data_IF_473923941323
#
_entry.id   IF_473923941323
#
_cell.length_a   1.000
_cell.length_b   1.000
_cell.length_c   1.000
_cell.angle_alpha   90.00
_cell.angle_beta   90.00
_cell.angle_gamma   90.00
#
_symmetry.space_group_name_H-M   'P 1'
#
loop_
_entity.id
_entity.type
_entity.pdbx_description
1 polymer ?
#
# COMPACT_ATOMS: atom_id res chain seq x y z
N UNK A 1 -4.62 -5.06 6.70
CA UNK A 1 -5.30 -4.22 5.96
C UNK A 1 -4.24 -3.47 5.15
N UNK A 2 -4.27 -3.47 3.87
CA UNK A 2 -3.71 -2.75 2.76
C UNK A 2 -3.36 -1.39 2.63
N UNK A 3 -3.48 -0.49 3.48
CA UNK A 3 -3.95 1.07 3.53
C UNK A 3 -3.23 2.01 2.87
N UNK A 4 -2.04 1.46 2.47
CA UNK A 4 -1.20 2.50 1.69
C UNK A 4 -1.14 2.76 0.02
N UNK A 5 -1.17 0.71 0.32
CA UNK A 5 -1.33 0.09 -1.20
C UNK A 5 -3.03 0.73 -1.48
N UNK A 6 -3.92 0.24 -0.90
CA UNK A 6 -5.22 0.73 -1.65
C UNK A 6 -4.91 2.02 -2.51
N UNK A 7 -4.40 3.02 -1.09
CA UNK A 7 -4.14 5.02 -1.38
C UNK A 7 -3.53 4.85 -2.87
N UNK A 8 -1.96 4.48 -2.48
CA UNK A 8 -1.77 4.38 -3.91
C UNK A 8 -2.15 3.93 -5.45
N UNK A 9 -2.93 2.51 -5.18
CA UNK A 9 -3.48 2.17 -6.44
C UNK A 9 -4.66 3.21 -7.00
N UNK A 10 -5.59 3.80 -5.93
CA UNK A 10 -6.24 4.39 -6.33
C UNK A 10 -6.04 6.07 -6.81
N UNK A 11 -4.56 6.44 -6.64
CA UNK A 11 -4.12 7.59 -7.35
C UNK A 11 -3.68 7.13 -8.27
N UNK A 12 -3.02 6.46 -8.94
CA UNK A 12 -2.42 5.52 -9.99
C UNK A 12 -3.40 5.48 -10.85
N UNK A 13 -4.92 4.44 -10.49
CA UNK A 13 -6.02 4.68 -11.56
C UNK A 13 -6.94 5.60 -12.17
N UNK A 14 -6.74 6.83 -10.96
CA UNK A 14 -7.25 8.34 -10.91
C UNK A 14 -6.40 8.78 -11.86
N UNK A 15 -4.98 9.30 -12.26
CA UNK A 15 -4.13 10.10 -12.84
C UNK A 15 -4.44 9.38 -14.53
N UNK A 16 -4.42 7.90 -14.11
CA UNK A 16 -4.44 7.10 -15.81
C UNK A 16 -5.58 7.18 -16.40
N UNK A 17 -7.00 7.37 -15.98
CA UNK A 17 -7.98 8.05 -16.06
C UNK A 17 -8.41 9.27 -16.61
N UNK A 18 -7.94 10.33 -15.63
CA UNK A 18 -7.90 11.55 -15.99
C UNK A 18 -6.60 12.45 -16.33
N UNK A 19 -5.82 11.88 -16.99
CA UNK A 19 -4.68 12.33 -17.24
C UNK A 19 -4.58 14.16 -17.37
N UNK A 20 -5.89 14.61 -18.10
CA UNK A 20 -5.54 15.84 -18.71
C UNK A 20 -6.30 16.96 -17.28
N UNK A 21 -6.68 16.22 -16.13
CA UNK A 21 -6.83 17.19 -15.03
C UNK A 21 -5.41 17.48 -14.22
N UNK A 22 -4.34 17.01 -15.32
CA UNK A 22 -2.89 17.22 -14.61
C UNK A 22 -2.08 17.65 -15.19
N UNK A 23 -1.89 19.19 -15.15
CA UNK A 23 -0.44 20.00 -16.39
C UNK A 23 0.26 19.80 -16.19
N UNK A 24 1.35 19.03 -15.08
CA UNK A 24 2.69 18.51 -14.82
C UNK A 24 3.08 17.46 -13.71
N UNK A 25 3.86 17.34 -13.47
CA UNK A 25 4.25 15.92 -12.53
C UNK A 25 3.86 16.91 -10.86
N UNK A 26 4.26 17.74 -10.99
CA UNK A 26 4.41 18.81 -9.24
C UNK A 26 2.80 18.59 -9.38
N UNK A 27 1.54 18.56 -10.10
CA UNK A 27 0.36 18.44 -9.66
C UNK A 27 -0.15 17.46 -9.76
N UNK A 28 0.48 16.36 -10.24
CA UNK A 28 -0.08 15.11 -9.66
C UNK A 28 0.11 14.38 -7.96
N UNK A 29 1.61 14.83 -7.95
CA UNK A 29 2.11 15.17 -6.80
C UNK A 29 1.04 15.88 -5.21
N UNK A 30 1.40 16.95 -5.60
CA UNK A 30 0.24 18.56 -4.80
C UNK A 30 -1.06 17.24 -4.89
N UNK A 31 -1.52 17.13 -5.77
CA UNK A 31 -2.82 16.44 -5.45
C UNK A 31 -2.94 14.95 -4.85
N UNK A 32 -1.88 13.90 -5.23
CA UNK A 32 -2.40 12.97 -4.17
C UNK A 32 -1.56 13.46 -2.26
N UNK A 33 -0.55 14.29 -2.59
CA UNK A 33 -0.58 14.91 -1.25
C UNK A 33 -1.71 15.52 -0.53
N UNK A 34 -2.68 16.61 -1.18
CA UNK A 34 -3.94 16.81 -0.55
C UNK A 34 -4.66 15.71 0.21
N UNK A 35 -4.63 14.40 0.07
CA UNK A 35 -5.30 13.87 1.06
C UNK A 35 -4.87 13.42 1.98
N UNK A 36 -3.47 13.57 2.64
CA UNK A 36 -2.87 14.12 3.63
C UNK A 36 -3.24 14.87 4.78
N UNK A 37 -4.42 14.75 5.42
CA UNK A 37 -4.70 15.79 6.11
C UNK A 37 -4.32 16.08 7.20
N UNK A 38 -4.17 15.63 8.14
CA UNK A 38 -4.43 15.11 9.51
C UNK A 38 -3.39 13.79 9.84
N UNK A 39 -3.08 13.62 11.19
CA UNK A 39 -2.49 12.91 12.19
C UNK A 39 -0.74 12.74 11.29
N UNK A 40 -0.38 11.36 11.31
CA UNK A 40 0.99 10.98 10.57
C UNK A 40 0.99 11.20 8.92
N UNK A 41 -0.31 11.07 8.26
CA UNK A 41 -0.07 11.48 6.78
C UNK A 41 0.29 13.13 7.25
N UNK A 42 -0.20 14.07 7.57
CA UNK A 42 -0.20 15.39 7.53
C UNK A 42 1.56 15.82 7.62
N UNK A 43 2.14 15.16 8.68
CA UNK A 43 3.13 15.00 9.02
C UNK A 43 4.41 14.94 7.80
N UNK A 44 3.94 13.38 7.54
CA UNK A 44 4.96 13.28 6.19
C UNK A 44 4.62 13.86 5.05
N UNK A 45 3.42 14.70 4.80
CA UNK A 45 3.34 15.72 3.60
C UNK A 45 4.23 16.89 4.05
N UNK A 46 4.20 17.64 4.81
CA UNK A 46 5.01 18.01 5.62
C UNK A 46 6.71 18.21 5.22
N UNK A 47 7.08 16.97 5.86
CA UNK A 47 8.46 16.71 5.14
C UNK A 47 8.47 16.52 4.10
N UNK A 48 7.83 15.82 3.10
CA UNK A 48 7.99 15.40 2.05
C UNK A 48 8.20 16.49 0.95
N UNK A 49 7.51 17.71 1.03
CA UNK A 49 7.21 19.28 0.36
C UNK A 49 8.95 19.80 0.96
N UNK A 50 9.28 19.75 1.94
CA UNK A 50 10.65 20.10 2.17
C UNK A 50 11.64 19.38 1.97
N UNK A 51 11.75 18.22 1.34
CA UNK A 51 12.03 17.04 0.69
C UNK A 51 12.65 17.60 -1.12
N UNK A 52 11.35 17.90 -1.23
CA UNK A 52 11.12 18.25 -3.15
C UNK A 52 11.95 19.51 -3.28
N UNK A 53 11.30 20.68 -2.73
CA UNK A 53 11.93 21.36 -2.29
C UNK A 53 13.54 22.06 -2.44
N UNK A 54 14.30 20.82 -1.66
CA UNK A 54 15.77 20.54 -1.65
C UNK A 54 15.90 19.85 -2.61
N UNK A 55 15.44 19.03 -3.54
CA UNK A 55 16.04 18.20 -4.52
C UNK A 55 15.78 18.49 -5.91
N UNK A 56 15.41 19.60 -6.17
CA UNK A 56 15.46 20.37 -7.54
C UNK A 56 16.72 20.10 -8.28
N UNK A 57 17.79 19.38 -7.54
CA UNK A 57 19.04 19.28 -8.46
C UNK A 57 19.39 17.52 -8.60
N UNK A 58 19.01 17.42 -9.90
CA UNK A 58 19.68 15.76 -10.32
C UNK A 58 19.07 14.40 -9.89
N UNK A 59 17.70 14.21 -9.95
CA UNK A 59 17.46 12.77 -10.08
C UNK A 59 16.92 12.40 -11.13
N UNK A 60 17.27 11.41 -11.92
CA UNK A 60 16.96 10.62 -12.80
C UNK A 60 15.94 9.98 -12.74
N UNK A 61 15.25 9.67 -11.25
CA UNK A 61 13.71 8.77 -10.90
C UNK A 61 12.56 9.72 -11.12
N UNK A 62 11.57 8.81 -11.55
CA UNK A 62 10.37 10.01 -11.70
C UNK A 62 10.38 10.32 -9.94
N UNK A 63 10.00 11.75 -9.99
CA UNK A 63 9.23 12.12 -8.78
C UNK A 63 7.91 11.45 -8.17
N UNK A 64 7.18 11.01 -9.16
CA UNK A 64 5.85 10.07 -8.78
C UNK A 64 6.45 8.67 -7.96
N UNK A 65 7.35 7.96 -8.62
CA UNK A 65 7.87 6.59 -7.88
C UNK A 65 8.89 7.05 -6.24
N UNK A 66 9.29 8.15 -6.71
CA UNK A 66 10.31 8.54 -5.02
C UNK A 66 8.79 8.63 -4.14
N UNK A 67 7.61 9.43 -4.45
CA UNK A 67 6.55 9.72 -3.62
C UNK A 67 6.03 8.33 -2.72
N UNK A 68 5.60 7.97 -3.74
CA UNK A 68 5.27 6.29 -3.68
C UNK A 68 6.34 5.11 -2.92
N UNK A 69 7.48 5.21 -3.22
CA UNK A 69 8.52 4.38 -2.35
C UNK A 69 8.65 4.78 -0.58
N UNK A 70 8.57 6.59 -0.78
CA UNK A 70 8.36 7.07 0.66
C UNK A 70 6.89 6.68 1.51
N UNK A 71 5.83 6.95 0.52
CA UNK A 71 4.52 6.34 1.34
C UNK A 71 4.94 4.91 1.58
N UNK A 72 5.38 3.71 0.77
CA UNK A 72 5.13 2.26 1.14
C UNK A 72 6.33 2.38 2.25
N UNK A 73 7.43 3.17 2.83
CA UNK A 73 8.37 2.87 3.86
C UNK A 73 7.50 3.64 4.90
N UNK A 74 6.54 4.96 5.06
CA UNK A 74 6.20 5.48 6.11
C UNK A 74 4.86 4.65 6.64
N UNK A 75 4.25 4.15 5.55
CA UNK A 75 2.67 3.48 5.97
C UNK A 75 2.86 2.19 5.51
N UNK A 76 3.61 1.42 5.23
CA UNK A 76 3.48 -0.37 4.15
C UNK A 76 3.70 -0.84 5.87
N UNK A 77 3.33 -2.00 5.12
CA UNK A 77 3.99 -2.89 6.41
C UNK A 77 5.43 -3.92 6.16
N UNK A 78 6.28 -3.15 6.94
CA UNK A 78 7.56 -3.82 6.87
C UNK A 78 7.82 -5.53 6.82
N UNK A 79 7.06 -5.99 7.08
CA UNK A 79 6.94 -7.45 6.98
C UNK A 79 5.72 -8.59 6.70
N UNK A 80 5.33 -8.16 5.57
CA UNK A 80 4.24 -8.25 5.01
C UNK A 80 3.68 -9.92 5.55
N UNK A 81 5.15 -10.76 5.13
CA UNK A 81 4.55 -12.27 5.27
C UNK A 81 3.94 -12.44 6.88
N UNK A 82 4.82 -12.08 7.54
CA UNK A 82 4.91 -12.59 9.31
C UNK A 82 3.71 -11.51 9.23
N UNK A 83 3.05 -10.87 9.12
CA UNK A 83 1.66 -10.03 8.72
C UNK A 83 0.62 -10.82 8.67
N UNK A 84 0.80 -11.69 7.39
CA UNK A 84 -0.26 -12.17 6.87
C UNK A 84 -0.18 -14.01 7.51
N UNK A 85 1.22 -14.39 7.98
CA UNK A 85 0.97 -15.85 9.11
C UNK A 85 0.17 -15.63 10.15
N UNK A 86 0.45 -14.53 10.70
CA UNK A 86 -0.15 -13.63 11.86
C UNK A 86 -1.61 -13.78 11.78
N UNK A 87 -1.85 -13.33 10.73
CA UNK A 87 -3.55 -13.10 9.97
C UNK A 87 -4.13 -14.27 10.00
N UNK A 88 -3.57 -15.52 9.47
CA UNK A 88 -4.12 -16.35 9.35
C UNK A 88 -4.04 -17.32 10.51
N UNK A 89 -3.13 -17.17 11.55
CA UNK A 89 -2.73 -18.15 13.02
C UNK A 89 -3.95 -17.68 13.88
N UNK A 90 -3.97 -16.50 13.76
CA UNK A 90 -4.96 -15.36 14.73
C UNK A 90 -6.43 -15.67 14.52
N UNK A 91 -6.56 -16.05 12.85
CA UNK A 91 -8.09 -15.60 12.27
C UNK A 91 -8.93 -16.79 12.92
N UNK A 92 -10.05 -15.87 13.19
CA UNK A 92 -11.34 -16.74 13.73
C UNK A 92 -12.91 -16.13 13.20
N UNK A 93 -13.48 -16.94 12.57
CA UNK A 93 -14.59 -16.59 11.80
C UNK A 93 -15.36 -15.51 12.91
N UNK A 94 -15.86 -15.59 13.95
CA UNK A 94 -16.59 -14.65 14.54
C UNK A 94 -18.02 -14.41 14.09
N UNK A 95 -18.30 -12.61 14.01
CA UNK A 95 -19.76 -12.88 13.43
C UNK A 95 -19.79 -12.68 11.62
N UNK A 96 -18.51 -12.93 11.18
CA UNK A 96 -18.30 -12.97 9.55
C UNK A 96 -19.22 -13.91 8.79
N UNK A 97 -19.81 -14.11 7.90
CA UNK A 97 -20.42 -14.93 7.25
C UNK A 97 -19.36 -16.18 6.70
N UNK A 98 -19.67 -17.43 6.26
CA UNK A 98 -18.72 -18.28 6.09
C UNK A 98 -17.80 -17.40 4.58
N UNK A 99 -18.87 -17.04 3.95
CA UNK A 99 -17.88 -16.40 2.61
C UNK A 99 -17.44 -15.32 2.87
N UNK A 100 -17.50 -14.52 3.62
CA UNK A 100 -16.66 -13.35 4.00
C UNK A 100 -15.38 -14.00 4.66
N UNK A 101 -15.44 -14.90 5.63
CA UNK A 101 -14.25 -15.57 6.46
C UNK A 101 -13.19 -16.34 5.10
N UNK A 102 -14.49 -17.08 4.44
CA UNK A 102 -13.75 -18.06 3.05
C UNK A 102 -12.41 -16.37 2.64
N UNK A 103 -12.90 -15.58 2.04
CA UNK A 103 -12.42 -14.27 1.23
C UNK A 103 -11.20 -13.64 1.73
N UNK A 104 -11.23 -13.48 3.44
CA UNK A 104 -10.80 -13.15 4.36
C UNK A 104 -8.93 -14.27 4.44
N UNK A 105 -9.69 -15.53 4.87
CA UNK A 105 -8.25 -16.30 4.43
C UNK A 105 -7.45 -16.76 3.35
N UNK A 106 -8.46 -16.45 1.65
CA UNK A 106 -7.75 -16.39 0.65
C UNK A 106 -6.82 -15.06 0.38
N UNK A 107 -6.96 -14.24 1.40
CA UNK A 107 -6.49 -12.78 1.25
C UNK A 107 -5.32 -12.68 2.35
N UNK A 108 -5.22 -13.31 3.23
CA UNK A 108 -4.08 -13.70 3.81
C UNK A 108 -3.25 -14.79 3.62
N UNK A 109 -3.88 -15.45 3.19
CA UNK A 109 -3.54 -17.00 2.49
C UNK A 109 -2.37 -16.54 1.06
N UNK A 110 -2.76 -15.42 0.59
CA UNK A 110 -1.95 -15.22 -1.16
C UNK A 110 -0.60 -14.30 -0.26
N UNK A 111 -0.84 -13.85 0.51
CA UNK A 111 0.39 -13.11 1.38
C UNK A 111 1.57 -13.92 2.04
N UNK A 112 1.30 -15.12 2.83
CA UNK A 112 1.89 -15.42 3.77
C UNK A 112 3.31 -16.24 3.37
N UNK A 113 3.46 -16.46 1.92
CA UNK A 113 3.68 -17.33 1.17
C UNK A 113 4.48 -18.64 1.35
N UNK A 114 3.09 -19.59 1.71
CA UNK A 114 2.93 -20.54 1.75
C UNK A 114 2.49 -21.28 0.51
N UNK A 115 3.43 -21.74 0.07
CA UNK A 115 2.96 -22.84 -1.26
C UNK A 115 2.24 -23.81 -1.11
N UNK A 116 1.47 -23.87 -2.36
CA UNK A 116 0.48 -25.18 -2.28
C UNK A 116 1.10 -26.34 -1.78
N UNK A 117 2.55 -26.20 -2.00
CA UNK A 117 3.17 -27.91 -1.43
C UNK A 117 3.13 -27.30 0.47
N UNK A 118 2.58 -27.51 1.14
CA UNK A 118 2.86 -27.60 2.49
C UNK A 118 2.35 -29.28 2.22
N UNK A 119 3.11 -29.97 2.28
CA UNK A 119 3.19 -31.50 1.89
C UNK A 119 1.92 -31.82 2.96
N UNK A 120 0.95 -32.12 2.24
CA UNK A 120 -0.32 -33.55 2.95
C UNK A 120 0.10 -34.60 2.28
N UNK A 121 1.41 -35.14 3.57
CA UNK A 121 0.92 -36.10 3.78
C UNK A 121 0.16 -36.64 4.49
N UNK A 122 -0.79 -37.77 3.58
CA UNK A 122 -2.46 -38.34 3.46
C UNK A 122 -1.81 -38.98 4.51
N UNK A 123 -2.07 -38.63 6.03
CA UNK A 123 -2.07 -39.73 6.74
C UNK A 123 -2.83 -41.34 6.42
N UNK A 124 -1.72 -41.90 6.13
CA UNK A 124 -2.36 -43.19 5.88
C UNK A 124 -3.09 -43.97 7.16
#
# INVERSE_FOLDING_TARGET
>A
MTGCEAFINACQIYIAVKPQDFGNVTAKIMWILLYMQTGMAQQFRNSFLVLCNHQNTKQSVDPIEILYRNIYQAFGDPNKQATAILELTTMKQGAKSAEEHIQCFKQAYGHSGYQETAGIHELK
#
